data_IF_007031993486
#
_entry.id   IF_007031993486
#
_cell.length_a   1.000
_cell.length_b   1.000
_cell.length_c   1.000
_cell.angle_alpha   90.00
_cell.angle_beta   90.00
_cell.angle_gamma   90.00
#
_symmetry.space_group_name_H-M   'P 1'
#
loop_
_entity.id
_entity.type
_entity.pdbx_description
1 polymer ?
#
# COMPACT_ATOMS: atom_id res chain seq x y z
N UNK A 1 24.53 22.79 -2.79
CA UNK A 1 24.70 21.79 -2.52
C UNK A 1 23.41 20.75 -2.03
N UNK A 2 22.62 20.63 -2.11
CA UNK A 2 21.24 19.77 -1.92
C UNK A 2 20.80 19.98 -3.24
N UNK A 3 20.64 20.70 -4.42
CA UNK A 3 20.33 20.90 -5.77
C UNK A 3 21.34 20.38 -6.90
N UNK A 4 22.01 20.28 -6.61
CA UNK A 4 23.05 19.93 -7.75
C UNK A 4 23.22 18.45 -7.66
N UNK A 5 22.87 17.31 -6.89
CA UNK A 5 22.59 16.03 -6.41
C UNK A 5 21.17 15.89 -7.32
N UNK A 6 20.46 17.15 -7.49
CA UNK A 6 19.17 16.75 -8.44
C UNK A 6 19.28 17.63 -9.46
N UNK A 7 20.64 17.96 -9.99
CA UNK A 7 20.24 18.59 -11.79
C UNK A 7 21.51 17.37 -12.33
N UNK A 8 22.05 16.22 -11.91
CA UNK A 8 23.39 16.23 -12.54
C UNK A 8 23.32 14.23 -12.39
N UNK A 9 22.00 13.45 -12.43
CA UNK A 9 21.78 12.31 -13.50
C UNK A 9 20.77 12.02 -14.19
N UNK A 10 21.59 12.65 -15.33
CA UNK A 10 20.69 12.12 -16.25
C UNK A 10 20.77 10.86 -16.94
N UNK A 11 19.35 10.38 -16.45
CA UNK A 11 19.12 8.72 -17.60
C UNK A 11 18.11 9.38 -18.47
N UNK A 12 18.99 9.27 -19.47
CA UNK A 12 17.55 9.40 -21.02
C UNK A 12 16.69 9.05 -20.51
N UNK A 13 15.26 9.19 -21.63
CA UNK A 13 13.97 8.44 -21.45
C UNK A 13 14.23 7.34 -22.37
N UNK A 14 13.70 6.33 -21.82
CA UNK A 14 13.76 4.95 -22.56
C UNK A 14 14.51 3.95 -22.43
N UNK A 15 13.73 2.50 -21.63
CA UNK A 15 14.76 1.46 -21.66
C UNK A 15 15.74 1.27 -20.79
N UNK A 16 15.37 0.98 -19.15
CA UNK A 16 15.70 0.13 -18.46
C UNK A 16 15.51 -0.41 -17.20
N UNK A 17 13.69 -0.85 -17.73
CA UNK A 17 13.25 -2.19 -16.61
C UNK A 17 14.13 -3.11 -16.89
N UNK A 18 15.04 -3.32 -17.52
CA UNK A 18 16.10 -4.84 -17.05
C UNK A 18 16.77 -4.57 -16.19
N UNK A 19 17.23 -3.54 -15.57
CA UNK A 19 18.33 -4.27 -14.99
C UNK A 19 18.02 -3.91 -13.29
N UNK A 20 16.89 -3.43 -12.97
CA UNK A 20 16.68 -3.50 -11.45
C UNK A 20 15.85 -4.73 -11.78
N UNK A 21 15.07 -5.25 -12.69
CA UNK A 21 14.97 -6.66 -12.50
C UNK A 21 15.98 -7.86 -12.01
N UNK A 22 16.93 -7.99 -13.25
CA UNK A 22 18.07 -8.51 -13.03
C UNK A 22 18.98 -8.63 -11.97
N UNK A 23 18.64 -7.78 -10.86
CA UNK A 23 19.64 -7.50 -10.08
C UNK A 23 18.81 -8.02 -8.17
N UNK A 24 17.51 -8.04 -9.24
CA UNK A 24 16.11 -8.89 -8.18
C UNK A 24 16.43 -10.32 -8.61
N UNK A 25 16.43 -10.76 -9.73
CA UNK A 25 16.88 -12.19 -9.77
C UNK A 25 17.75 -12.77 -9.39
N UNK A 26 19.60 -11.92 -9.40
CA UNK A 26 20.57 -12.81 -8.85
C UNK A 26 20.20 -12.56 -7.60
N UNK A 27 19.69 -11.59 -6.59
CA UNK A 27 19.49 -11.32 -5.13
C UNK A 27 18.90 -12.94 -4.79
N UNK A 28 17.87 -13.07 -5.65
CA UNK A 28 16.92 -14.49 -5.38
C UNK A 28 17.68 -15.69 -5.21
N UNK A 29 18.58 -15.81 -7.02
CA UNK A 29 19.35 -16.99 -6.97
C UNK A 29 20.33 -17.45 -5.76
N UNK A 30 20.87 -15.97 -5.05
CA UNK A 30 21.62 -16.20 -3.72
C UNK A 30 21.23 -16.63 -2.60
N UNK A 31 20.05 -16.49 -2.56
CA UNK A 31 19.16 -16.67 -1.53
C UNK A 31 18.88 -18.55 -1.78
N UNK A 32 18.60 -19.00 -2.62
CA UNK A 32 18.38 -20.20 -3.34
C UNK A 32 19.66 -21.20 -3.05
N UNK A 33 20.67 -20.57 -3.08
CA UNK A 33 22.15 -21.69 -3.19
C UNK A 33 22.75 -21.52 -2.21
N UNK A 34 22.50 -20.49 -0.85
CA UNK A 34 22.05 -20.81 0.55
C UNK A 34 21.51 -21.77 1.30
N UNK A 35 20.27 -22.02 0.75
CA UNK A 35 19.57 -22.73 1.31
C UNK A 35 19.62 -23.67 0.76
N UNK A 36 20.15 -24.30 -0.33
CA UNK A 36 20.20 -25.82 -0.76
C UNK A 36 21.67 -26.42 0.18
N UNK A 37 22.52 -25.88 0.13
CA UNK A 37 23.72 -25.75 1.31
C UNK A 37 23.52 -26.03 2.13
N UNK A 38 22.29 -25.64 3.17
CA UNK A 38 21.81 -25.95 4.25
C UNK A 38 21.18 -27.36 4.19
N UNK A 39 20.25 -27.97 2.88
CA UNK A 39 19.91 -28.96 3.15
C UNK A 39 20.70 -30.12 2.98
N UNK A 40 22.04 -29.54 2.36
CA UNK A 40 22.80 -30.77 2.20
C UNK A 40 23.66 -31.18 3.46
N UNK A 41 23.66 -30.54 4.35
CA UNK A 41 24.51 -30.41 5.77
C UNK A 41 23.45 -31.40 6.53
N UNK A 42 22.21 -31.76 6.66
CA UNK A 42 21.35 -32.15 7.21
C UNK A 42 20.72 -33.68 7.29
N UNK A 43 21.14 -34.20 6.01
CA UNK A 43 20.93 -35.04 5.37
C UNK A 43 21.93 -36.33 5.88
N UNK A 44 22.63 -36.42 6.14
CA UNK A 44 23.49 -37.84 6.94
C UNK A 44 23.50 -38.20 7.91
N UNK A 45 22.25 -38.80 8.88
CA UNK A 45 22.40 -40.11 9.40
C UNK A 45 21.31 -41.03 9.84
N UNK A 46 21.78 -41.90 9.90
CA UNK A 46 20.65 -43.04 10.16
C UNK A 46 19.66 -44.18 9.43
N UNK A 47 20.12 -45.05 8.25
CA UNK A 47 19.50 -46.39 8.03
C UNK A 47 19.44 -47.23 8.86
N UNK A 48 18.24 -48.24 9.25
CA UNK A 48 18.09 -49.03 9.15
C UNK A 48 16.33 -49.67 10.00
N UNK A 49 15.41 -50.27 10.01
CA UNK A 49 14.94 -51.05 9.16
C UNK A 49 13.39 -50.98 9.91
N UNK A 50 12.73 -51.96 8.77
CA UNK A 50 11.52 -52.80 9.48
C UNK A 50 10.24 -52.02 9.65
N UNK A 51 9.01 -52.27 9.11
CA UNK A 51 7.97 -52.32 9.81
C UNK A 51 6.57 -51.20 9.75
N UNK A 52 6.07 -51.69 8.72
CA UNK A 52 4.70 -51.76 8.28
C UNK A 52 3.96 -50.92 8.92
N UNK A 53 3.59 -49.80 9.34
CA UNK A 53 2.25 -48.97 9.67
C UNK A 53 1.29 -47.77 8.87
N UNK A 54 0.25 -47.60 8.70
CA UNK A 54 -0.75 -46.95 8.52
C UNK A 54 -0.28 -45.21 8.11
N UNK A 55 -1.02 -44.85 7.14
CA UNK A 55 -1.25 -43.29 6.98
C UNK A 55 -1.75 -42.59 8.47
N UNK A 56 -1.02 -41.76 8.82
CA UNK A 56 -1.36 -40.27 9.89
C UNK A 56 -0.83 -39.37 8.81
N UNK A 57 -1.40 -38.62 8.05
CA UNK A 57 -0.84 -37.17 7.59
C UNK A 57 -1.45 -36.09 9.07
N UNK A 58 -0.66 -36.00 9.74
CA UNK A 58 -0.34 -34.99 11.18
C UNK A 58 -1.01 -33.59 10.62
N UNK A 59 -2.02 -32.87 11.49
CA UNK A 59 -2.74 -32.03 11.82
C UNK A 59 -2.17 -30.77 10.86
N UNK A 60 -2.61 -30.43 9.76
CA UNK A 60 -3.15 -28.85 9.44
C UNK A 60 -4.53 -28.75 10.17
N UNK A 61 -4.02 -27.44 11.04
CA UNK A 61 -4.79 -27.36 11.45
C UNK A 61 -6.23 -26.73 11.42
N UNK A 62 -7.02 -27.19 11.43
CA UNK A 62 -8.48 -27.51 11.27
C UNK A 62 -8.90 -26.10 10.87
N UNK A 63 -8.91 -25.43 9.76
CA UNK A 63 -9.05 -24.23 9.04
C UNK A 63 -10.90 -24.03 9.46
N UNK A 64 -11.01 -23.58 10.81
CA UNK A 64 -12.60 -23.12 10.77
C UNK A 64 -13.19 -22.51 9.32
N UNK A 65 -13.82 -22.88 8.74
CA UNK A 65 -14.93 -22.64 7.94
C UNK A 65 -15.27 -20.51 7.93
N UNK A 66 -13.63 -20.35 7.62
CA UNK A 66 -13.89 -18.77 7.64
C UNK A 66 -15.02 -18.16 6.47
N UNK A 67 -15.78 -17.03 6.25
CA UNK A 67 -15.96 -16.33 4.93
C UNK A 67 -14.83 -15.90 4.12
N UNK A 68 -14.94 -15.96 3.41
CA UNK A 68 -13.89 -15.78 2.10
C UNK A 68 -13.72 -14.12 2.37
N UNK A 69 -14.66 -13.31 2.98
CA UNK A 69 -14.46 -11.72 3.18
C UNK A 69 -13.94 -11.70 4.56
N UNK A 70 -14.21 -12.54 5.28
CA UNK A 70 -13.44 -12.39 7.20
C UNK A 70 -11.96 -12.77 6.29
N UNK A 71 -11.80 -14.06 5.86
CA UNK A 71 -10.52 -13.88 5.58
C UNK A 71 -9.73 -12.29 5.11
N UNK A 72 -10.80 -12.51 3.90
CA UNK A 72 -9.75 -10.71 3.40
C UNK A 72 -9.13 -9.81 4.68
N UNK A 73 -10.94 -9.82 5.43
CA UNK A 73 -10.39 -8.52 6.54
C UNK A 73 -9.03 -8.72 7.60
N UNK A 74 -9.25 -10.13 7.75
CA UNK A 74 -7.84 -10.36 8.79
C UNK A 74 -6.20 -10.68 8.19
N UNK A 75 -6.78 -10.22 6.72
CA UNK A 75 -5.19 -10.48 6.05
C UNK A 75 -4.81 -8.94 5.56
N UNK A 76 -5.63 -7.51 5.41
CA UNK A 76 -5.46 -6.36 5.27
C UNK A 76 -4.87 -5.74 5.71
N UNK A 77 -5.11 -5.88 7.29
CA UNK A 77 -4.30 -5.33 8.42
C UNK A 77 -3.98 -3.58 7.99
N UNK A 78 -5.13 -2.66 7.39
CA UNK A 78 -4.74 -1.01 6.75
C UNK A 78 -3.70 -0.81 8.02
N UNK A 79 -4.19 -0.46 9.04
CA UNK A 79 -2.91 -0.18 9.93
C UNK A 79 -2.02 0.04 9.87
N UNK A 80 -1.23 -1.36 10.02
CA UNK A 80 0.27 -1.55 9.47
C UNK A 80 0.50 -1.42 8.48
N UNK A 81 -0.51 -1.29 7.32
CA UNK A 81 0.00 -0.57 5.69
C UNK A 81 0.05 0.88 5.87
N UNK A 82 -0.23 1.49 6.86
CA UNK A 82 -0.30 3.11 6.96
C UNK A 82 0.54 3.65 7.75
N UNK A 83 0.65 2.46 8.95
CA UNK A 83 1.96 3.00 10.27
C UNK A 83 3.23 2.66 8.80
N UNK A 84 4.06 3.46 8.52
CA UNK A 84 4.91 3.36 8.28
C UNK A 84 6.18 3.97 8.95
N UNK A 85 7.26 2.95 9.03
CA UNK A 85 7.92 3.28 9.92
C UNK A 85 9.06 4.47 10.09
N UNK A 86 9.22 4.51 8.25
CA UNK A 86 10.14 5.64 7.57
C UNK A 86 9.42 7.50 8.07
N UNK A 87 7.90 7.42 8.34
CA UNK A 87 7.30 8.35 8.63
C UNK A 87 7.37 8.29 10.17
N UNK A 88 8.23 7.62 11.52
CA UNK A 88 8.06 8.28 12.58
C UNK A 88 9.23 9.08 12.63
N UNK A 89 8.67 10.21 13.29
CA UNK A 89 9.42 11.30 14.27
C UNK A 89 10.53 11.04 14.85
N UNK A 90 11.94 11.09 14.64
CA UNK A 90 13.10 10.80 15.44
C UNK A 90 13.10 11.56 16.64
N UNK A 91 13.56 11.42 17.49
CA UNK A 91 13.84 12.27 18.91
C UNK A 91 15.23 13.14 18.63
N UNK A 92 14.69 14.50 18.88
CA UNK A 92 16.08 15.92 18.64
C UNK A 92 16.95 15.24 19.48
N UNK A 93 17.32 14.95 20.15
CA UNK A 93 18.24 14.89 21.16
C UNK A 93 18.97 13.87 21.62
N UNK A 94 19.76 12.66 20.44
CA UNK A 94 21.23 12.34 21.15
C UNK A 94 21.90 11.99 19.75
N UNK A 95 23.19 12.51 20.00
CA UNK A 95 24.38 12.84 19.04
C UNK A 95 24.35 12.39 17.63
N UNK A 96 24.48 13.13 16.84
CA UNK A 96 25.69 13.22 16.10
C UNK A 96 25.51 12.35 14.58
N UNK A 97 26.02 12.95 13.61
CA UNK A 97 26.27 12.43 12.36
C UNK A 97 25.31 11.79 11.99
N UNK A 98 24.83 11.88 10.38
CA UNK A 98 23.95 11.18 9.32
C UNK A 98 22.81 10.78 10.16
N UNK A 99 21.75 11.84 10.33
CA UNK A 99 20.37 11.49 10.21
C UNK A 99 20.29 11.54 8.04
N UNK A 100 20.22 10.29 7.51
CA UNK A 100 19.84 9.93 6.56
C UNK A 100 19.37 10.89 5.49
N UNK A 101 20.59 11.42 4.50
CA UNK A 101 19.65 12.33 3.65
C UNK A 101 18.06 12.36 3.65
N UNK A 102 17.61 14.11 3.51
CA UNK A 102 15.73 13.62 3.34
C UNK A 102 15.57 12.92 2.09
N UNK A 103 16.14 12.76 1.25
CA UNK A 103 15.26 11.81 -0.10
C UNK A 103 15.96 10.54 0.72
N UNK A 104 17.02 9.92 0.97
CA UNK A 104 17.25 8.61 1.30
C UNK A 104 15.86 8.15 2.23
N UNK A 105 15.33 8.85 3.07
CA UNK A 105 14.10 8.70 4.31
C UNK A 105 12.88 8.59 3.27
N UNK A 106 12.56 9.81 2.59
CA UNK A 106 11.24 9.45 1.69
C UNK A 106 11.56 8.22 0.56
N UNK A 107 12.85 7.68 0.17
CA UNK A 107 13.02 6.38 -0.54
C UNK A 107 12.49 5.33 -0.23
N UNK A 108 13.26 5.14 1.60
CA UNK A 108 13.26 4.08 2.53
C UNK A 108 11.40 4.04 2.32
N UNK A 109 10.57 4.97 2.86
CA UNK A 109 8.62 4.66 2.82
C UNK A 109 8.33 4.48 1.43
N UNK A 110 8.80 4.84 0.03
CA UNK A 110 8.21 4.03 -0.73
C UNK A 110 8.92 2.40 -0.92
N UNK A 111 10.06 1.89 -0.32
CA UNK A 111 10.54 0.60 0.01
C UNK A 111 9.10 -0.27 0.91
N UNK A 112 9.33 0.74 1.95
CA UNK A 112 7.93 0.07 2.70
C UNK A 112 6.75 -0.10 2.13
N UNK A 113 6.30 1.26 1.59
CA UNK A 113 4.84 0.56 0.75
C UNK A 113 4.70 -0.49 -0.30
N UNK A 114 5.62 -0.39 -1.09
CA UNK A 114 5.64 -1.77 -1.73
C UNK A 114 6.16 -3.09 -1.21
N UNK A 115 7.02 -3.33 -0.26
CA UNK A 115 7.25 -4.03 0.66
C UNK A 115 5.43 -5.12 1.30
N UNK A 116 5.38 -3.88 1.55
CA UNK A 116 4.15 -4.23 2.55
C UNK A 116 3.10 -4.16 1.31
N UNK A 117 2.88 -4.16 0.29
CA UNK A 117 1.77 -4.45 -0.84
C UNK A 117 1.92 -5.72 -1.51
N UNK A 118 3.37 -5.94 -1.38
CA UNK A 118 3.65 -7.38 -1.70
C UNK A 118 3.58 -8.50 -0.65
N UNK A 119 3.53 -8.08 0.45
CA UNK A 119 3.39 -9.09 1.47
C UNK A 119 1.85 -9.01 1.35
N UNK A 120 1.40 -8.14 1.45
CA UNK A 120 -0.61 -8.06 1.49
C UNK A 120 -1.26 -9.24 0.17
N UNK A 121 -0.50 -9.52 -1.20
CA UNK A 121 -0.33 -10.03 -2.21
C UNK A 121 0.09 -11.50 -2.21
N UNK A 122 0.92 -11.68 -1.43
CA UNK A 122 1.32 -13.07 -0.92
C UNK A 122 0.32 -13.86 -0.13
N UNK A 123 -0.58 -13.11 0.58
CA UNK A 123 -1.43 -13.71 1.95
C UNK A 123 -2.55 -13.69 1.12
N UNK A 124 -2.89 -13.29 -0.10
CA UNK A 124 -4.20 -13.48 -0.35
C UNK A 124 -4.56 -15.35 -0.81
N UNK A 125 -5.82 -15.20 -0.65
CA UNK A 125 -6.73 -17.20 -0.65
C UNK A 125 -6.18 -17.60 -1.99
N UNK A 126 -5.82 -16.80 -2.92
CA UNK A 126 -5.87 -17.17 -4.55
C UNK A 126 -4.38 -16.60 -5.11
N UNK A 127 -3.44 -16.73 -3.67
CA UNK A 127 -2.35 -16.29 -4.48
C UNK A 127 -1.14 -17.54 -4.84
N UNK A 128 -1.47 -19.07 -4.65
CA UNK A 128 -1.23 -20.49 -5.24
C UNK A 128 -1.60 -20.55 -6.26
N UNK A 129 -3.10 -19.88 -6.98
CA UNK A 129 -3.59 -20.20 -8.45
C UNK A 129 -3.15 -19.66 -9.61
N UNK A 130 -1.82 -18.72 -9.26
CA UNK A 130 -1.50 -18.03 -10.01
C UNK A 130 0.14 -17.25 -9.96
N UNK A 131 0.75 -17.26 -11.18
CA UNK A 131 2.29 -17.36 -11.05
C UNK A 131 2.42 -16.22 -10.23
N UNK A 132 3.78 -16.43 -9.64
CA UNK A 132 4.26 -15.29 -9.69
C UNK A 132 4.64 -13.58 -10.31
N UNK A 133 4.83 -14.09 -11.46
CA UNK A 133 5.00 -13.43 -12.44
C UNK A 133 3.54 -12.13 -12.98
N UNK A 134 2.22 -13.12 -12.51
CA UNK A 134 1.09 -12.45 -12.35
C UNK A 134 0.92 -11.59 -11.40
N UNK A 135 1.43 -12.08 -10.53
CA UNK A 135 1.16 -11.09 -9.43
C UNK A 135 1.78 -9.83 -9.11
N UNK A 136 3.44 -9.80 -9.81
CA UNK A 136 4.01 -9.17 -10.29
C UNK A 136 3.51 -7.98 -10.89
N UNK A 137 2.77 -8.52 -12.21
CA UNK A 137 2.86 -7.45 -13.16
C UNK A 137 0.96 -6.84 -13.00
N UNK A 138 0.31 -7.39 -12.21
CA UNK A 138 -1.03 -6.98 -11.48
C UNK A 138 -0.71 -5.94 -10.72
N UNK A 139 0.49 -6.00 -9.45
CA UNK A 139 0.80 -4.94 -8.50
C UNK A 139 1.67 -3.97 -9.44
N UNK A 140 2.41 -4.06 -10.30
CA UNK A 140 3.02 -3.44 -10.91
C UNK A 140 2.13 -2.19 -11.90
N UNK A 141 0.96 -2.51 -11.89
CA UNK A 141 0.11 -2.02 -12.32
C UNK A 141 -0.68 -1.43 -12.17
N UNK A 142 -1.31 -1.45 -10.48
CA UNK A 142 -2.47 -1.38 -9.80
C UNK A 142 -1.78 -0.47 -8.13
N UNK A 143 -0.69 -0.65 -8.08
CA UNK A 143 0.01 0.07 -6.71
C UNK A 143 -0.64 1.33 -6.13
N UNK A 144 -0.86 2.38 -7.12
CA UNK A 144 -1.18 3.32 -7.28
C UNK A 144 -2.94 3.44 -6.41
N UNK A 145 -3.36 2.54 -7.15
CA UNK A 145 -4.80 2.82 -7.25
C UNK A 145 -5.22 2.45 -5.78
N UNK A 146 -4.58 0.69 -5.26
CA UNK A 146 -4.48 0.70 -4.21
C UNK A 146 -3.96 1.14 -2.89
N UNK A 147 -2.86 1.81 -2.98
CA UNK A 147 -2.07 3.21 -1.93
C UNK A 147 -3.51 3.83 -2.02
N UNK A 148 -4.15 4.69 -2.54
CA UNK A 148 -5.36 5.78 -2.64
C UNK A 148 -6.55 4.87 -2.13
N UNK A 149 -6.85 3.98 -2.55
CA UNK A 149 -8.01 3.21 -2.03
C UNK A 149 -8.29 2.94 -0.50
N UNK A 150 -6.19 2.36 -0.28
CA UNK A 150 -6.41 2.39 1.56
C UNK A 150 -6.30 3.36 2.05
N UNK A 151 -5.58 4.65 1.23
CA UNK A 151 -5.42 5.22 2.21
C UNK A 151 -7.01 6.42 2.16
N UNK A 152 -8.12 6.22 1.27
CA UNK A 152 -9.39 6.71 1.51
C UNK A 152 -9.77 5.82 2.57
N UNK A 153 -9.73 4.43 2.46
CA UNK A 153 -10.98 3.94 3.50
C UNK A 153 -10.34 4.13 4.88
N UNK A 154 -8.72 3.96 5.08
CA UNK A 154 -8.70 4.10 6.33
C UNK A 154 -8.98 6.09 7.00
N UNK A 155 -8.68 6.97 6.05
CA UNK A 155 -9.30 8.48 6.50
C UNK A 155 -10.93 8.67 6.74
N UNK A 156 -11.23 7.46 5.99
CA UNK A 156 -13.09 7.51 6.21
C UNK A 156 -13.77 7.07 7.36
N UNK A 157 -12.75 5.49 7.89
CA UNK A 157 -12.66 4.72 9.08
C UNK A 157 -12.32 5.46 10.10
N UNK A 158 -11.62 6.55 10.21
CA UNK A 158 -11.12 6.58 11.42
C UNK A 158 -11.26 8.04 11.60
N UNK A 159 -12.35 8.85 10.49
CA UNK A 159 -12.53 10.21 10.73
C UNK A 159 -13.75 10.25 11.74
N UNK A 160 -13.83 10.38 12.90
CA UNK A 160 -15.00 10.72 13.75
C UNK A 160 -16.22 11.27 13.01
N UNK A 161 -16.79 10.90 12.84
CA UNK A 161 -18.07 12.04 11.68
C UNK A 161 -18.74 12.96 13.13
N UNK A 162 -17.87 14.35 12.61
CA UNK A 162 -18.24 15.60 12.52
C UNK A 162 -19.72 15.17 12.54
N UNK A 163 -20.39 15.32 13.59
CA UNK A 163 -21.81 15.54 13.77
C UNK A 163 -22.29 17.08 12.80
N UNK A 164 -23.00 16.68 11.42
CA UNK A 164 -23.10 18.09 10.95
C UNK A 164 -24.11 18.53 12.23
N UNK A 165 -24.64 19.79 12.72
CA UNK A 165 -25.73 21.00 13.11
C UNK A 165 -25.20 21.80 14.23
N UNK A 166 -23.60 21.23 14.96
CA UNK A 166 -23.73 22.42 16.09
C UNK A 166 -22.45 23.04 16.15
N UNK A 167 -22.65 24.65 16.49
CA UNK A 167 -21.29 25.58 17.03
C UNK A 167 -20.87 25.83 15.89
N UNK A 168 -21.25 27.21 15.46
CA UNK A 168 -20.23 28.30 15.16
C UNK A 168 -19.29 29.06 16.73
N UNK A 169 -18.06 28.20 16.79
CA UNK A 169 -16.90 28.19 17.57
C UNK A 169 -16.05 29.10 17.25
N UNK A 170 -16.17 30.34 16.79
CA UNK A 170 -14.92 31.48 17.31
C UNK A 170 -14.42 31.18 18.25
N UNK A 171 -13.07 30.41 18.05
CA UNK A 171 -11.67 30.13 18.65
C UNK A 171 -10.96 29.82 18.09
N UNK A 172 -10.09 30.53 17.19
CA UNK A 172 -8.97 29.59 16.78
C UNK A 172 -8.03 28.92 17.73
N UNK A 173 -8.25 27.83 17.07
CA UNK A 173 -7.99 26.46 17.54
C UNK A 173 -6.13 26.48 16.29
N UNK A 174 -5.37 26.41 16.79
CA UNK A 174 -4.22 26.39 15.75
C UNK A 174 -3.96 25.30 16.07
N UNK A 175 -4.10 24.36 15.20
CA UNK A 175 -3.82 23.00 15.18
C UNK A 175 -4.89 21.84 14.66
N UNK A 176 -5.63 22.13 13.86
CA UNK A 176 -6.34 20.85 13.36
C UNK A 176 -5.69 20.15 12.37
N UNK A 177 -4.96 19.24 13.27
CA UNK A 177 -3.95 18.32 12.89
C UNK A 177 -5.03 17.14 11.66
N UNK A 178 -5.86 17.22 11.58
CA UNK A 178 -6.76 16.51 10.99
C UNK A 178 -7.02 16.48 9.09
N UNK A 179 -7.00 15.16 8.59
CA UNK A 179 -7.18 15.42 7.23
C UNK A 179 -8.61 16.30 6.98
N UNK A 180 -8.59 17.53 6.04
CA UNK A 180 -9.86 18.15 5.05
C UNK A 180 -10.22 16.66 4.08
N UNK A 181 -11.95 17.01 4.08
CA UNK A 181 -12.39 16.57 2.94
C UNK A 181 -13.20 17.55 1.82
N UNK A 182 -12.81 18.62 2.20
CA UNK A 182 -13.48 19.82 1.52
C UNK A 182 -12.57 20.86 0.91
N UNK A 183 -11.30 21.16 1.91
CA UNK A 183 -10.48 21.90 1.28
C UNK A 183 -9.24 21.42 1.21
N UNK A 184 -8.53 21.22 0.05
CA UNK A 184 -7.24 20.91 -0.70
C UNK A 184 -6.39 21.80 -0.10
N UNK A 185 -6.34 23.05 0.54
CA UNK A 185 -5.01 24.10 0.77
C UNK A 185 -4.85 23.51 2.03
N UNK A 186 -6.13 23.12 3.12
CA UNK A 186 -6.23 22.74 4.26
C UNK A 186 -4.87 21.61 4.30
N UNK A 187 -4.90 20.38 3.37
CA UNK A 187 -4.84 19.34 3.29
C UNK A 187 -3.21 19.67 2.44
N UNK A 188 -2.40 20.66 1.93
CA UNK A 188 -1.18 20.90 1.44
C UNK A 188 -0.74 21.67 2.74
N UNK A 189 -1.53 22.50 3.75
CA UNK A 189 -0.35 23.28 5.09
C UNK A 189 -0.51 21.88 5.87
N UNK A 190 -1.40 20.91 6.01
CA UNK A 190 -1.06 19.90 6.88
C UNK A 190 -0.11 18.93 6.63
N UNK A 191 0.27 18.67 5.28
CA UNK A 191 1.23 18.12 4.48
C UNK A 191 2.41 18.45 4.71
N UNK A 192 2.99 20.35 4.40
CA UNK A 192 3.94 20.83 4.48
C UNK A 192 4.35 20.58 6.70
N UNK A 193 3.19 20.34 6.99
CA UNK A 193 3.96 20.27 9.12
C UNK A 193 4.32 19.17 9.37
N UNK A 194 3.58 18.33 8.59
CA UNK A 194 3.44 16.44 8.70
C UNK A 194 5.39 16.02 7.70
N UNK A 195 5.39 16.94 7.10
CA UNK A 195 6.38 16.68 6.09
C UNK A 195 7.99 17.20 7.22
N UNK A 196 7.67 18.48 7.25
CA UNK A 196 8.71 19.44 8.09
C UNK A 196 9.01 18.35 9.39
N UNK A 197 8.10 18.11 10.03
CA UNK A 197 8.13 17.02 11.57
C UNK A 197 9.00 15.67 10.96
N UNK A 198 8.20 15.02 9.81
CA UNK A 198 9.40 13.73 9.70
C UNK A 198 10.55 14.21 9.04
N UNK A 199 10.79 15.25 8.22
CA UNK A 199 12.68 15.44 8.10
C UNK A 199 13.60 16.35 9.21
N UNK A 200 13.06 16.91 10.57
CA UNK A 200 13.94 17.14 11.20
C UNK A 200 14.28 18.77 10.64
N UNK A 201 13.77 19.21 9.53
CA UNK A 201 14.03 20.14 8.95
C UNK A 201 12.60 21.21 8.51
N UNK A 202 12.27 22.52 9.84
CA UNK A 202 11.58 23.75 8.73
C UNK A 202 11.50 23.68 7.43
N UNK A 203 10.84 23.07 6.30
CA UNK A 203 10.73 23.53 5.14
C UNK A 203 10.28 25.27 5.09
N UNK A 204 11.05 26.06 4.65
CA UNK A 204 10.91 27.26 4.93
C UNK A 204 9.95 27.97 3.87
N UNK A 205 9.13 29.17 4.49
CA UNK A 205 7.93 29.03 3.70
C UNK A 205 7.96 30.43 2.00
N UNK A 206 9.30 30.29 1.72
CA UNK A 206 9.69 31.37 0.87
C UNK A 206 10.25 30.32 -0.48
N UNK A 207 9.90 30.59 -2.18
CA UNK A 207 10.29 29.90 -2.65
C UNK A 207 9.85 28.11 -2.87
N UNK A 208 10.83 27.81 -2.10
CA UNK A 208 10.64 26.31 -1.62
C UNK A 208 8.91 26.03 -1.96
N UNK A 209 8.35 27.03 -0.72
CA UNK A 209 6.68 26.45 -0.79
C UNK A 209 6.07 26.30 -2.17
N UNK A 210 6.31 28.00 -3.21
CA UNK A 210 5.81 27.71 -4.35
C UNK A 210 6.22 26.52 -5.12
N UNK A 211 7.32 26.23 -5.57
CA UNK A 211 7.28 25.00 -6.32
C UNK A 211 6.85 24.01 -5.69
N UNK A 212 6.58 23.54 -4.19
CA UNK A 212 6.70 22.46 -3.67
C UNK A 212 5.09 22.19 -3.63
N UNK A 213 4.34 23.58 -3.60
CA UNK A 213 2.73 23.39 -3.56
C UNK A 213 2.50 23.43 -4.87
N UNK A 214 3.44 23.58 -5.74
CA UNK A 214 2.88 23.37 -7.54
C UNK A 214 3.37 21.62 -7.78
N UNK A 215 4.37 21.14 -7.36
CA UNK A 215 4.24 19.54 -7.49
C UNK A 215 3.48 18.76 -6.63
N UNK A 216 2.85 19.00 -5.22
CA UNK A 216 1.70 18.46 -4.25
C UNK A 216 0.62 18.76 -4.77
N UNK A 217 0.62 20.14 -5.09
CA UNK A 217 -0.95 20.48 -5.77
C UNK A 217 -1.91 19.96 -5.94
N UNK A 218 -1.56 19.42 -7.54
CA UNK A 218 -2.57 18.50 -8.46
C UNK A 218 -2.89 17.23 -7.57
N UNK A 219 -2.04 16.74 -7.08
CA UNK A 219 -1.66 15.12 -6.28
C UNK A 219 -3.11 15.34 -5.11
N UNK A 220 -2.77 16.71 -3.93
CA UNK A 220 -3.54 16.82 -3.01
C UNK A 220 -5.27 17.31 -3.35
N UNK A 221 -4.92 18.19 -4.31
CA UNK A 221 -6.58 18.50 -4.39
C UNK A 221 -7.26 16.98 -5.64
N UNK A 222 -6.68 16.27 -5.93
CA UNK A 222 -7.14 14.62 -6.39
C UNK A 222 -7.63 14.34 -5.63
N UNK A 223 -6.63 13.63 -4.93
CA UNK A 223 -7.01 13.26 -3.49
C UNK A 223 -7.78 13.71 -2.61
N UNK A 224 -7.62 15.05 -2.48
CA UNK A 224 -9.11 15.79 -1.59
C UNK A 224 -10.55 15.11 -2.17
N UNK A 225 -10.41 15.57 -3.73
CA UNK A 225 -11.67 15.45 -4.03
C UNK A 225 -12.21 13.84 -4.01
N UNK A 226 -11.10 13.27 -4.31
CA UNK A 226 -11.28 11.22 -4.10
C UNK A 226 -11.98 10.86 -2.71
N UNK A 227 -10.76 11.59 -1.68
CA UNK A 227 -11.42 11.26 -0.41
C UNK A 227 -12.44 11.83 0.28
N UNK A 228 -13.76 13.03 -0.67
CA UNK A 228 -14.54 13.75 -0.63
C UNK A 228 -15.52 12.21 -1.00
N UNK A 229 -15.72 12.00 -2.00
CA UNK A 229 -16.45 11.07 -2.74
C UNK A 229 -16.23 9.76 -2.59
N UNK A 230 -15.61 9.51 -1.85
CA UNK A 230 -15.39 8.04 -1.12
C UNK A 230 -16.07 8.11 0.32
N UNK A 231 -16.22 9.22 1.02
CA UNK A 231 -16.68 9.47 2.21
C UNK A 231 -18.24 9.63 2.38
N UNK A 232 -18.84 10.03 0.81
CA UNK A 232 -20.41 10.08 0.56
C UNK A 232 -20.71 8.87 0.18
N UNK A 233 -20.23 7.40 0.29
CA UNK A 233 -20.48 6.31 -0.68
C UNK A 233 -20.39 5.52 0.67
N UNK A 234 -20.26 5.61 1.94
CA UNK A 234 -20.37 4.73 3.01
C UNK A 234 -19.93 3.35 2.96
N UNK A 235 -18.79 2.92 2.15
CA UNK A 235 -18.31 2.36 2.21
C UNK A 235 -17.51 1.10 3.68
N UNK A 236 -18.35 0.02 3.36
CA UNK A 236 -18.36 -1.40 4.55
C UNK A 236 -16.23 -1.40 4.58
N UNK A 237 -16.50 -2.56 5.64
CA UNK A 237 -14.89 -2.93 5.61
C UNK A 237 -14.99 -3.70 5.10
N UNK A 238 -16.18 -5.12 4.53
CA UNK A 238 -16.45 -5.73 3.86
C UNK A 238 -16.28 -5.42 2.46
N UNK A 239 -17.20 -4.93 2.22
CA UNK A 239 -17.04 -3.70 0.44
C UNK A 239 -15.14 -3.88 0.24
N UNK A 240 -15.03 -2.90 1.06
CA UNK A 240 -13.52 -2.26 0.89
C UNK A 240 -12.32 -3.41 0.61
N UNK A 241 -12.47 -4.45 1.22
CA UNK A 241 -11.61 -5.71 1.26
C UNK A 241 -11.91 -5.74 -0.50
N UNK A 242 -13.05 -6.21 -0.56
CA UNK A 242 -13.90 -7.22 -1.91
C UNK A 242 -12.97 -6.26 -3.31
N UNK A 243 -13.65 -4.59 -3.45
CA UNK A 243 -13.31 -3.81 -3.79
C UNK A 243 -11.43 -3.76 -4.33
N UNK A 244 -10.61 -3.67 -2.81
CA UNK A 244 -9.82 -4.05 -3.23
C UNK A 244 -8.31 -4.91 -4.06
N UNK A 245 -9.09 -6.24 -3.74
CA UNK A 245 -9.06 -7.25 -4.04
C UNK A 245 -9.25 -7.35 -5.97
N UNK A 246 -10.54 -7.05 -6.43
CA UNK A 246 -10.85 -6.83 -7.79
C UNK A 246 -10.24 -5.33 -8.44
N UNK A 247 -9.20 -4.60 -7.77
CA UNK A 247 -8.53 -3.45 -7.95
C UNK A 247 -7.42 -4.45 -8.28
N UNK A 248 -6.80 -5.09 -7.25
CA UNK A 248 -5.71 -5.55 -7.81
C UNK A 248 -5.90 -6.95 -8.87
N UNK A 249 -6.77 -7.30 -9.61
CA UNK A 249 -7.27 -8.56 -10.01
C UNK A 249 -7.93 -7.33 -11.73
N UNK A 250 -7.44 -6.69 -11.70
CA UNK A 250 -8.13 -5.65 -12.79
C UNK A 250 -7.03 -5.78 -13.78
N UNK A 251 -6.60 -6.97 -14.43
CA UNK A 251 -5.97 -6.74 -15.42
C UNK A 251 -6.09 -6.05 -16.99
N UNK A 252 -5.10 -5.43 -16.81
CA UNK A 252 -5.49 -4.31 -18.21
C UNK A 252 -4.68 -5.37 -19.84
N UNK A 253 -5.83 -5.75 -20.63
CA UNK A 253 -5.38 -6.62 -22.14
C UNK A 253 -4.11 -5.57 -22.55
N UNK A 254 -3.59 -4.50 -22.70
CA UNK A 254 -2.91 -3.81 -23.66
C UNK A 254 -1.67 -3.67 -23.04
N UNK A 255 -1.40 -4.23 -21.55
CA UNK A 255 -0.24 -4.17 -21.18
C UNK A 255 1.31 -5.17 -21.77
N UNK A 256 1.78 -4.89 -22.38
CA UNK A 256 3.21 -5.24 -22.58
C UNK A 256 3.56 -6.30 -21.50
N UNK A 257 3.29 -7.34 -21.72
CA UNK A 257 3.42 -8.67 -20.63
C UNK A 257 4.83 -9.39 -21.35
N UNK A 258 6.04 -9.30 -21.61
CA UNK A 258 7.55 -9.50 -21.95
C UNK A 258 7.99 -11.09 -21.58
N UNK A 259 7.11 -11.94 -20.70
CA UNK A 259 7.41 -12.87 -19.83
C UNK A 259 6.54 -14.02 -20.26
N UNK A 260 5.72 -14.51 -21.31
CA UNK A 260 5.33 -15.99 -21.99
C UNK A 260 4.89 -15.99 -23.55
N UNK A 261 4.84 -17.10 -23.79
CA UNK A 261 3.72 -17.81 -25.10
C UNK A 261 2.74 -16.71 -25.13
N UNK A 262 2.02 -16.62 -26.45
CA UNK A 262 0.88 -15.64 -26.21
C UNK A 262 -0.80 -16.70 -25.82
N UNK A 263 -0.27 -18.22 -25.45
CA UNK A 263 -1.25 -19.40 -25.10
C UNK A 263 -1.35 -18.69 -24.12
N UNK A 264 -0.26 -19.19 -22.66
CA UNK A 264 -0.27 -19.07 -21.73
C UNK A 264 -0.72 -17.62 -21.07
N UNK A 265 -0.55 -16.59 -21.62
CA UNK A 265 -1.15 -15.26 -21.19
C UNK A 265 -2.46 -15.16 -21.26
N UNK A 266 -3.09 -15.73 -22.54
CA UNK A 266 -4.39 -15.77 -22.45
C UNK A 266 -5.26 -16.96 -21.54
N UNK A 267 -4.46 -18.19 -21.12
CA UNK A 267 -4.88 -18.90 -19.89
C UNK A 267 -4.85 -18.32 -18.67
N UNK A 268 -4.02 -17.29 -18.43
CA UNK A 268 -3.91 -16.50 -16.80
C UNK A 268 -4.27 -15.46 -16.90
N UNK A 269 -5.04 -14.84 -17.87
CA UNK A 269 -5.92 -13.45 -18.45
C UNK A 269 -7.27 -14.10 -17.88
N UNK A 270 -7.75 -15.46 -18.62
CA UNK A 270 -8.92 -16.38 -18.12
C UNK A 270 -9.19 -16.04 -16.83
N UNK A 271 -8.00 -16.94 -16.16
CA UNK A 271 -8.22 -17.39 -14.68
C UNK A 271 -8.07 -15.64 -13.76
N UNK A 272 -7.43 -14.69 -14.39
CA UNK A 272 -7.38 -13.62 -13.62
C UNK A 272 -8.86 -13.45 -13.38
N UNK A 273 -9.45 -13.32 -14.12
CA UNK A 273 -11.22 -12.94 -15.24
C UNK A 273 -12.12 -13.86 -13.65
N UNK A 274 -11.77 -15.07 -14.00
CA UNK A 274 -12.64 -16.25 -13.35
C UNK A 274 -12.22 -15.78 -11.31
N UNK A 275 -11.61 -15.69 -11.17
CA UNK A 275 -10.88 -15.09 -9.46
C UNK A 275 -11.47 -13.71 -9.46
N UNK A 276 -11.92 -12.70 -10.05
CA UNK A 276 -12.10 -11.51 -10.29
C UNK A 276 -13.53 -11.67 -9.76
N UNK A 277 -14.13 -12.29 -10.60
CA UNK A 277 -15.91 -12.61 -10.61
C UNK A 277 -16.18 -13.42 -9.42
N UNK A 278 -15.76 -13.89 -8.72
CA UNK A 278 -15.93 -14.50 -7.62
C UNK A 278 -15.57 -13.68 -6.44
N UNK A 279 -14.75 -12.39 -6.66
CA UNK A 279 -15.05 -11.37 -5.70
C UNK A 279 -15.79 -10.46 -6.08
N UNK A 280 -16.14 -10.18 -7.27
CA UNK A 280 -16.74 -8.95 -7.78
C UNK A 280 -18.87 -9.52 -7.31
N UNK A 281 -19.25 -11.33 -7.59
CA UNK A 281 -20.59 -12.02 -6.58
C UNK A 281 -20.23 -11.47 -5.18
N UNK A 282 -19.08 -11.70 -4.79
CA UNK A 282 -19.08 -11.66 -3.57
C UNK A 282 -19.71 -10.44 -3.14
N UNK A 283 -18.95 -9.53 -3.86
CA UNK A 283 -19.24 -7.93 -3.50
C UNK A 283 -21.01 -7.47 -3.29
N UNK A 284 -21.26 -8.06 -4.76
CA UNK A 284 -22.89 -7.48 -4.80
C UNK A 284 -23.95 -8.69 -3.78
N UNK A 285 -23.65 -9.36 -3.63
CA UNK A 285 -23.89 -10.34 -2.58
C UNK A 285 -24.07 -9.37 -0.81
N UNK A 286 -22.87 -9.06 -0.87
CA UNK A 286 -22.65 -7.91 -0.17
C UNK A 286 -23.59 -6.88 0.22
N UNK A 287 -23.01 -6.28 -0.99
CA UNK A 287 -24.07 -4.63 -1.29
C UNK A 287 -25.72 -4.88 -1.31
N UNK A 288 -26.24 -5.81 -1.72
CA UNK A 288 -27.73 -6.61 -1.63
C UNK A 288 -28.09 -6.60 -0.21
N UNK A 289 -27.40 -7.23 0.45
CA UNK A 289 -27.98 -7.69 2.18
C UNK A 289 -27.89 -6.21 3.07
N UNK A 290 -26.83 -5.20 2.49
CA UNK A 290 -27.14 -3.87 3.23
C UNK A 290 -27.39 -2.81 2.57
N UNK A 291 -28.60 -2.66 2.57
CA UNK A 291 -29.71 -1.55 2.41
C UNK A 291 -28.77 -0.25 2.64
N UNK A 292 -28.44 0.06 4.00
CA UNK A 292 -27.94 0.87 3.71
C UNK A 292 -26.29 1.64 3.52
N UNK A 293 -25.52 0.47 2.88
CA UNK A 293 -24.30 0.22 2.46
C UNK A 293 -24.03 1.33 0.98
N UNK A 294 -23.06 1.54 0.52
CA UNK A 294 -22.61 2.06 -1.54
C UNK A 294 -23.16 1.10 -2.19
N UNK A 295 -24.16 1.60 -2.90
CA UNK A 295 -24.45 0.85 -3.94
C UNK A 295 -23.22 0.64 -5.02
N UNK A 296 -23.58 -0.13 -5.96
CA UNK A 296 -22.75 -0.67 -7.32
C UNK A 296 -22.29 0.29 -7.58
N UNK A 297 -23.60 1.12 -8.35
CA UNK A 297 -23.43 2.38 -8.79
C UNK A 297 -22.90 3.13 -8.49
N UNK A 298 -22.47 3.56 -7.05
CA UNK A 298 -21.87 4.83 -6.57
C UNK A 298 -20.17 4.20 -6.53
N UNK A 299 -19.83 2.78 -6.33
CA UNK A 299 -18.36 2.50 -6.82
C UNK A 299 -18.07 2.91 -8.20
N UNK A 300 -18.92 2.59 -9.10
CA UNK A 300 -18.70 2.10 -10.69
C UNK A 300 -18.38 3.67 -11.08
N UNK A 301 -18.72 5.04 -10.47
CA UNK A 301 -19.00 6.16 -10.58
C UNK A 301 -18.05 6.77 -10.32
N UNK A 302 -17.28 6.22 -8.92
CA UNK A 302 -16.25 6.70 -8.50
C UNK A 302 -14.78 5.77 -8.85
N UNK A 303 -14.99 4.91 -9.51
CA UNK A 303 -13.45 4.67 -10.23
C UNK A 303 -12.73 5.15 -11.39
N UNK A 304 -13.10 6.00 -11.94
CA UNK A 304 -13.06 6.93 -12.98
C UNK A 304 -12.00 8.02 -12.14
N UNK A 305 -12.70 8.08 -10.96
CA UNK A 305 -11.35 9.14 -9.69
C UNK A 305 -10.47 8.50 -9.36
N UNK A 306 -10.96 7.53 -9.16
CA UNK A 306 -9.56 6.51 -8.68
C UNK A 306 -8.45 6.47 -9.82
N UNK A 307 -8.84 6.17 -10.43
CA UNK A 307 -7.80 6.04 -11.58
C UNK A 307 -7.32 7.52 -12.46
N UNK A 308 -8.21 8.66 -12.28
CA UNK A 308 -7.91 10.08 -12.45
C UNK A 308 -6.40 10.25 -11.61
N UNK A 309 -6.83 10.12 -9.88
CA UNK A 309 -5.88 10.07 -9.13
C UNK A 309 -4.47 9.50 -8.95
N UNK A 310 -4.98 8.36 -9.64
CA UNK A 310 -3.73 7.19 -9.40
C UNK A 310 -2.76 7.75 -11.08
N UNK A 311 -3.30 8.48 -11.43
CA UNK A 311 -2.25 8.61 -12.99
C UNK A 311 -1.46 9.76 -12.34
N UNK A 312 -1.81 11.10 -11.75
CA UNK A 312 -1.06 11.93 -11.07
C UNK A 312 -0.29 11.64 -10.22
N UNK A 313 -0.69 10.59 -9.02
CA UNK A 313 0.21 9.25 -8.41
C UNK A 313 2.03 8.76 -8.79
N UNK A 314 1.41 8.07 -10.15
CA UNK A 314 2.28 7.32 -11.02
C UNK A 314 3.11 8.61 -12.00
N UNK A 315 2.87 9.67 -11.97
CA UNK A 315 3.94 10.38 -12.16
C UNK A 315 4.59 11.44 -11.25
N UNK A 316 4.05 11.29 -9.89
CA UNK A 316 4.79 12.10 -9.01
C UNK A 316 5.70 11.41 -8.41
N UNK A 317 6.48 12.21 -7.83
CA UNK A 317 7.75 11.54 -6.49
C UNK A 317 7.47 11.66 -5.38
N UNK A 318 6.19 11.85 -5.01
CA UNK A 318 5.51 12.06 -3.79
C UNK A 318 4.45 11.05 -3.48
N UNK A 319 4.51 9.43 -3.61
CA UNK A 319 3.93 8.40 -3.56
C UNK A 319 2.93 8.17 -2.22
N UNK A 320 4.06 8.94 -1.43
CA UNK A 320 3.76 8.63 0.37
C UNK A 320 3.12 9.36 1.05
N UNK A 321 2.33 10.54 -0.26
CA UNK A 321 1.60 11.85 0.15
C UNK A 321 0.06 11.25 0.73
N UNK A 322 -0.60 10.53 0.22
CA UNK A 322 -1.99 10.18 0.67
C UNK A 322 -1.72 9.47 2.11
N UNK A 323 -0.82 8.56 2.17
CA UNK A 323 -0.47 8.11 3.75
C UNK A 323 -0.55 9.18 5.28
N UNK A 324 0.67 10.27 4.50
CA UNK A 324 1.26 11.14 5.28
C UNK A 324 0.40 12.09 5.35
N UNK A 325 -1.11 12.28 4.52
CA UNK A 325 -1.77 13.17 5.30
C UNK A 325 -3.12 12.68 5.84
N UNK A 326 -2.76 11.57 5.28
CA UNK A 326 -4.27 10.43 5.97
C UNK A 326 -3.81 10.06 7.74
N UNK A 327 -2.66 9.61 7.52
CA UNK A 327 -2.11 9.15 9.48
C UNK A 327 -0.85 10.46 9.70
N UNK A 328 -0.83 10.62 11.37
CA UNK A 328 -0.15 11.65 11.22
C UNK A 328 1.01 10.75 12.15
N UNK A 329 2.29 11.26 11.44
CA UNK A 329 3.75 10.63 12.15
C UNK A 329 3.96 10.64 13.64
N UNK A 330 3.57 8.79 13.91
CA UNK A 330 4.04 8.77 15.51
C UNK A 330 5.45 9.61 16.13
N UNK A 331 5.70 10.25 16.73
CA UNK A 331 7.13 10.16 17.81
C UNK A 331 7.54 8.98 18.06
N UNK A 332 8.57 9.02 17.69
CA UNK A 332 9.70 7.53 18.10
C UNK A 332 9.67 7.30 19.61
N UNK A 333 8.94 6.91 20.13
CA UNK A 333 9.04 6.15 21.55
C UNK A 333 10.00 5.00 21.56
N UNK A 334 11.45 5.13 21.93
CA UNK A 334 12.67 3.95 22.32
C UNK A 334 11.87 2.78 23.43
N UNK A 335 10.46 2.25 22.89
CA UNK A 335 9.71 1.44 24.03
C UNK A 335 9.52 0.48 23.48
N UNK A 336 9.12 -0.20 22.21
CA UNK A 336 9.55 -1.63 21.73
C UNK A 336 10.94 -2.22 22.05
N UNK A 337 11.53 -2.30 23.05
CA UNK A 337 12.62 -3.19 23.39
C UNK A 337 12.65 -3.33 24.95
N UNK A 338 11.78 -2.66 25.95
CA UNK A 338 11.62 -3.39 27.42
C UNK A 338 10.29 -3.73 27.27
N UNK A 339 9.42 -4.72 26.36
CA UNK A 339 8.52 -5.79 26.94
C UNK A 339 9.50 -6.91 26.73
N UNK A 340 10.76 -7.12 26.29
CA UNK A 340 11.29 -8.32 26.33
C UNK A 340 12.38 -8.99 27.32
N UNK A 341 12.00 -7.99 28.49
CA UNK A 341 13.06 -8.11 29.27
C UNK A 341 12.19 -7.87 30.90
N UNK A 342 11.01 -8.78 31.36
CA UNK A 342 10.69 -9.12 32.51
C UNK A 342 10.30 -10.64 32.71
#
# INVERSE_FOLDING_TARGET
MILEAVREDRMPGGRNGSVVCNLYKLRCRKLRDRAAVRDSLSACENITDDGRRLMDCGDYPVSKNKNLIQELIEIDQIEKLIDLRGLRILPMEEYCEELAPACQRLSRIGDEIVEQLVEWTKMLPFYGELPVEVHTHLLTQRWAELVLLSACFYSCSNATFINDEADVSTTVVDGNEEVSFLDSAVNIRLLQRRLSAVMGKAIPLEHVIKHFFREAGPLVEKFTALLYSFSKMRITTEAYVCIKAITLLHYNKNSDWIGGNQLDRSLFIRKVTLIQDQFVKALQIHLIQNEEAARLSDILTWLPMLHSASSVLLHSKMFYVPFLICKNPHRFAGQDERLQSA
#
